data_IF_878154838735
#
_entry.id   IF_878154838735
#
_cell.length_a   1.000
_cell.length_b   1.000
_cell.length_c   1.000
_cell.angle_alpha   90.00
_cell.angle_beta   90.00
_cell.angle_gamma   90.00
#
_symmetry.space_group_name_H-M   'P 1'
#
loop_
_entity.id
_entity.type
_entity.pdbx_description
1 polymer ?
#
# COMPACT_ATOMS: atom_id res chain seq x y z
N UNK A 1 106.08 160.80 -15.02
CA UNK A 1 105.61 160.79 -16.48
C UNK A 1 103.96 161.28 -16.46
N UNK A 2 103.33 162.34 -17.33
CA UNK A 2 102.18 162.47 -18.11
C UNK A 2 100.55 162.37 -17.08
N UNK A 3 100.47 163.75 -16.97
CA UNK A 3 98.71 163.37 -16.82
C UNK A 3 98.08 163.08 -15.77
N UNK A 4 96.73 163.85 -15.45
CA UNK A 4 96.08 165.12 -16.40
C UNK A 4 95.52 165.59 -15.14
N UNK A 5 94.83 167.05 -15.46
CA UNK A 5 94.20 167.60 -14.49
C UNK A 5 92.84 167.62 -14.72
N UNK A 6 91.29 168.46 -14.34
CA UNK A 6 91.68 169.79 -13.93
C UNK A 6 90.67 169.92 -12.33
N UNK A 7 90.62 170.82 -11.85
CA UNK A 7 89.02 171.75 -11.12
C UNK A 7 88.10 171.15 -10.43
N UNK A 8 87.74 172.12 -9.47
CA UNK A 8 87.56 173.24 -8.96
C UNK A 8 86.95 172.44 -7.47
N UNK A 9 86.91 173.91 -6.17
CA UNK A 9 88.22 174.79 -6.39
C UNK A 9 88.00 175.11 -4.55
N UNK A 10 88.62 175.82 -3.75
CA UNK A 10 88.81 177.19 -3.17
C UNK A 10 87.52 176.20 -1.88
N UNK A 11 88.24 176.79 -0.49
CA UNK A 11 89.59 177.32 -0.20
C UNK A 11 90.02 177.28 1.36
N UNK A 12 91.13 177.60 1.73
CA UNK A 12 91.98 178.71 2.42
C UNK A 12 91.44 179.45 3.60
N UNK A 13 92.14 179.20 4.19
CA UNK A 13 93.77 179.20 5.36
C UNK A 13 93.60 178.86 6.69
N UNK A 14 94.75 177.84 7.01
CA UNK A 14 95.88 178.92 7.80
C UNK A 14 95.59 179.93 8.53
N UNK A 15 96.01 180.06 9.84
CA UNK A 15 97.09 179.11 10.75
C UNK A 15 97.26 179.51 12.02
N UNK A 16 97.75 179.51 13.15
CA UNK A 16 98.29 179.79 14.14
C UNK A 16 97.05 180.21 15.14
N UNK A 17 98.07 179.90 16.29
CA UNK A 17 98.96 179.85 17.44
C UNK A 17 98.35 179.43 18.97
N UNK A 18 99.26 178.57 19.55
CA UNK A 18 99.70 178.51 20.71
C UNK A 18 98.82 177.24 21.64
N UNK A 19 99.67 176.99 22.88
CA UNK A 19 98.98 176.74 24.18
C UNK A 19 98.28 175.34 24.11
N UNK A 20 98.79 174.40 24.42
CA UNK A 20 98.89 173.21 25.29
C UNK A 20 97.76 172.71 25.94
N UNK A 21 97.29 171.89 25.51
CA UNK A 21 95.64 171.22 25.56
C UNK A 21 95.88 169.63 25.47
N UNK A 22 95.01 168.70 26.11
CA UNK A 22 94.87 167.35 26.58
C UNK A 22 93.77 166.31 26.21
N UNK A 23 93.91 165.68 26.22
CA UNK A 23 92.75 164.32 26.15
C UNK A 23 92.97 163.41 26.90
N UNK A 24 92.07 162.70 27.84
CA UNK A 24 91.76 161.68 28.89
C UNK A 24 90.39 160.16 28.25
N UNK A 25 90.13 161.16 27.01
CA UNK A 25 88.35 160.70 26.78
C UNK A 25 88.77 159.39 25.76
N UNK A 26 90.03 158.84 25.06
CA UNK A 26 89.84 157.77 24.66
C UNK A 26 89.82 156.44 24.74
N UNK A 27 90.31 156.39 25.89
CA UNK A 27 89.58 155.03 27.02
C UNK A 27 88.54 154.79 27.08
N UNK A 28 87.70 155.76 27.33
CA UNK A 28 86.03 155.53 28.25
C UNK A 28 85.15 155.55 26.91
N UNK A 29 85.88 155.61 25.37
CA UNK A 29 85.12 155.05 24.31
C UNK A 29 85.05 153.80 23.98
N UNK A 30 86.64 153.52 24.07
CA UNK A 30 87.19 151.50 24.01
C UNK A 30 86.49 151.12 25.03
N UNK A 31 85.59 151.33 26.24
CA UNK A 31 85.41 150.50 27.46
C UNK A 31 84.47 150.54 26.96
N UNK A 32 83.49 151.47 26.90
CA UNK A 32 82.04 151.68 26.25
C UNK A 32 81.69 150.48 24.85
N UNK A 33 82.66 150.36 24.32
CA UNK A 33 82.39 150.10 23.06
C UNK A 33 82.80 148.59 23.01
N UNK A 34 83.71 147.49 23.96
CA UNK A 34 83.63 146.63 24.42
C UNK A 34 82.64 146.26 25.13
N UNK A 35 82.16 146.99 26.10
CA UNK A 35 80.77 146.82 26.81
C UNK A 35 79.65 146.91 26.14
N UNK A 36 79.25 147.49 24.87
CA UNK A 36 77.93 147.60 24.18
C UNK A 36 78.43 146.15 23.34
N UNK A 37 79.39 145.91 23.00
CA UNK A 37 79.93 144.86 21.85
C UNK A 37 79.89 143.30 22.69
N UNK A 38 79.97 143.34 23.98
CA UNK A 38 79.68 142.14 25.17
C UNK A 38 78.42 142.02 25.43
N UNK A 39 77.55 143.20 25.15
CA UNK A 39 75.89 143.60 25.36
C UNK A 39 75.36 142.64 24.03
N UNK A 40 75.48 143.04 23.12
CA UNK A 40 75.02 142.60 22.07
C UNK A 40 75.32 141.24 21.70
N UNK A 41 76.33 140.51 22.09
CA UNK A 41 76.65 139.43 22.39
C UNK A 41 75.96 138.29 23.29
N UNK A 42 75.61 138.90 24.36
CA UNK A 42 74.96 138.40 25.39
C UNK A 42 73.29 138.48 24.97
N UNK A 43 72.85 139.51 24.17
CA UNK A 43 71.59 139.59 23.76
C UNK A 43 71.43 138.72 22.33
N UNK A 44 72.29 138.41 21.73
CA UNK A 44 72.21 137.53 20.71
C UNK A 44 72.35 136.05 21.50
N UNK A 45 73.00 135.61 22.47
CA UNK A 45 72.70 134.38 23.06
C UNK A 45 71.48 134.08 23.86
N UNK A 46 71.33 135.40 24.22
CA UNK A 46 69.89 135.35 25.06
C UNK A 46 68.55 134.84 23.99
N UNK A 47 68.92 135.43 22.96
CA UNK A 47 67.94 135.34 21.76
C UNK A 47 68.11 133.93 21.47
N UNK A 48 69.30 133.17 20.73
CA UNK A 48 69.89 132.23 20.74
C UNK A 48 69.00 130.97 21.76
N UNK A 49 69.41 131.42 22.55
CA UNK A 49 69.02 130.53 24.17
C UNK A 49 67.44 130.47 23.75
N UNK A 50 66.57 131.97 23.86
CA UNK A 50 65.27 131.50 24.01
C UNK A 50 64.55 131.13 22.56
N UNK A 51 65.23 131.33 20.80
CA UNK A 51 65.05 130.57 20.26
C UNK A 51 64.82 128.92 20.52
N UNK A 52 66.39 128.40 20.74
CA UNK A 52 66.23 126.88 21.46
C UNK A 52 65.05 126.51 22.52
N UNK A 53 65.21 127.16 23.16
CA UNK A 53 64.05 126.69 24.70
C UNK A 53 62.61 126.87 23.63
N UNK A 54 62.50 127.87 22.88
CA UNK A 54 61.12 127.90 22.11
C UNK A 54 60.81 126.60 21.19
N UNK A 55 61.88 126.49 20.45
CA UNK A 55 62.15 124.92 19.35
C UNK A 55 61.54 123.99 19.88
N UNK A 56 62.53 123.97 21.28
CA UNK A 56 62.11 122.57 22.60
C UNK A 56 61.09 122.20 22.75
N UNK A 57 60.12 123.66 23.42
CA UNK A 57 58.38 123.61 23.66
C UNK A 57 57.69 123.60 22.48
N UNK A 58 58.11 123.77 21.21
CA UNK A 58 57.36 123.92 20.10
C UNK A 58 57.35 122.22 19.54
N UNK A 59 58.55 121.24 19.92
CA UNK A 59 58.81 120.08 19.71
C UNK A 59 58.31 118.79 20.84
N UNK A 60 58.36 119.34 21.97
CA UNK A 60 57.59 119.03 22.63
C UNK A 60 56.37 119.08 22.72
N UNK A 61 55.67 120.17 22.38
CA UNK A 61 54.41 120.27 21.96
C UNK A 61 53.87 119.53 21.01
N UNK A 62 54.58 119.59 19.72
CA UNK A 62 54.24 118.64 18.88
C UNK A 62 54.31 117.27 19.20
N UNK A 63 55.31 116.40 20.05
CA UNK A 63 55.73 115.41 20.24
C UNK A 63 54.55 115.07 21.55
N UNK A 64 53.70 115.77 22.38
CA UNK A 64 52.98 115.86 23.45
C UNK A 64 51.47 115.92 22.37
N UNK A 65 51.21 116.23 21.08
CA UNK A 65 49.76 116.15 20.61
C UNK A 65 50.08 115.22 19.63
N UNK A 66 51.13 114.68 19.01
CA UNK A 66 51.80 113.12 17.83
C UNK A 66 51.12 112.16 19.62
N UNK A 67 51.69 112.19 20.31
CA UNK A 67 51.33 111.54 21.32
C UNK A 67 49.80 110.89 21.71
N UNK A 68 48.66 112.26 22.43
CA UNK A 68 47.89 112.09 22.06
C UNK A 68 47.01 111.47 21.43
N UNK A 69 47.53 112.06 19.89
CA UNK A 69 46.74 111.49 18.74
C UNK A 69 47.18 109.74 18.72
N UNK A 70 47.94 109.68 18.65
CA UNK A 70 48.92 108.01 18.27
C UNK A 70 48.10 107.60 19.52
N UNK A 71 47.58 107.75 21.00
CA UNK A 71 47.26 107.49 21.88
C UNK A 71 45.78 106.94 21.44
N UNK A 72 44.84 108.04 21.10
CA UNK A 72 43.31 108.06 20.75
C UNK A 72 43.24 106.79 19.76
N UNK A 73 43.96 106.81 18.65
CA UNK A 73 44.40 105.99 17.71
C UNK A 73 44.51 104.27 18.38
N UNK A 74 45.41 104.46 19.31
CA UNK A 74 45.73 102.75 19.66
C UNK A 74 44.35 102.89 20.74
N UNK A 75 43.29 103.60 21.42
CA UNK A 75 42.73 103.20 22.10
C UNK A 75 41.32 102.92 21.33
N UNK A 76 41.29 103.55 20.15
CA UNK A 76 39.66 103.35 19.07
C UNK A 76 40.43 101.79 18.27
N UNK A 77 41.57 101.62 18.08
CA UNK A 77 41.95 100.47 17.70
C UNK A 77 41.96 99.26 18.56
N UNK A 78 42.21 99.24 19.89
CA UNK A 78 42.13 98.16 20.73
C UNK A 78 40.56 98.01 21.25
N UNK A 79 39.88 99.22 21.10
CA UNK A 79 38.40 98.63 21.33
C UNK A 79 37.80 98.12 20.18
N UNK A 80 38.40 98.32 18.75
CA UNK A 80 37.89 97.63 17.60
C UNK A 80 38.31 96.26 17.65
N UNK A 81 39.47 95.76 18.47
CA UNK A 81 40.00 94.56 18.28
C UNK A 81 39.26 94.03 19.39
N UNK A 82 39.45 94.34 20.50
CA UNK A 82 38.19 93.88 21.43
C UNK A 82 36.63 93.24 20.93
N UNK A 83 36.16 94.75 19.87
CA UNK A 83 34.86 94.16 19.51
C UNK A 83 35.13 92.79 18.24
N UNK A 84 35.80 92.73 17.15
CA UNK A 84 35.99 91.80 16.50
C UNK A 84 36.49 90.14 17.12
N UNK A 85 37.26 90.60 18.37
CA UNK A 85 37.79 89.10 19.56
C UNK A 85 36.36 88.47 19.69
N UNK A 86 35.56 89.60 20.59
CA UNK A 86 34.23 89.02 20.74
C UNK A 86 33.33 88.42 19.78
N UNK A 87 33.06 89.03 18.51
CA UNK A 87 32.73 88.81 17.74
C UNK A 87 33.01 87.36 17.30
N UNK A 88 34.38 86.79 16.53
CA UNK A 88 35.06 85.87 16.61
C UNK A 88 34.79 84.71 17.45
N UNK A 89 34.74 85.25 18.86
CA UNK A 89 34.45 84.16 19.78
C UNK A 89 32.60 83.80 19.64
N UNK A 90 32.10 84.55 19.66
CA UNK A 90 30.61 84.35 19.14
C UNK A 90 30.48 83.32 17.95
N UNK A 91 31.00 83.94 16.91
CA UNK A 91 30.62 82.75 15.71
C UNK A 91 31.65 81.59 15.62
N UNK A 92 32.80 81.72 16.56
CA UNK A 92 33.10 80.23 16.77
C UNK A 92 31.91 79.54 17.99
N UNK A 93 31.52 80.23 18.93
CA UNK A 93 30.40 79.17 19.20
C UNK A 93 29.71 78.63 19.14
N UNK A 94 28.45 79.68 17.83
CA UNK A 94 28.09 79.70 16.81
C UNK A 94 28.31 78.27 16.52
N UNK A 95 29.30 78.10 15.44
CA UNK A 95 30.00 77.08 14.74
C UNK A 95 30.06 75.68 15.52
N UNK A 96 30.48 75.68 16.47
CA UNK A 96 30.77 74.77 17.51
C UNK A 96 29.14 74.14 17.94
N UNK A 97 28.29 75.64 18.35
CA UNK A 97 27.27 74.68 18.33
C UNK A 97 26.25 74.38 17.40
N UNK A 98 26.71 74.50 16.27
CA UNK A 98 25.85 74.15 14.67
C UNK A 98 26.91 72.46 14.39
N UNK A 99 27.99 72.08 14.97
CA UNK A 99 28.78 71.07 14.46
C UNK A 99 28.00 70.15 15.58
N UNK A 100 27.63 70.79 16.96
CA UNK A 100 27.41 69.53 17.91
C UNK A 100 25.74 69.45 17.47
N UNK A 101 25.37 70.16 17.04
CA UNK A 101 23.65 69.79 16.42
C UNK A 101 23.65 68.62 14.87
N UNK A 102 24.50 69.00 14.35
CA UNK A 102 25.10 68.25 12.84
C UNK A 102 25.16 67.10 13.61
N UNK A 103 26.57 66.83 14.63
CA UNK A 103 26.87 65.84 14.84
C UNK A 103 25.83 64.54 15.56
N UNK A 104 25.02 65.23 16.19
CA UNK A 104 23.59 64.79 17.10
C UNK A 104 23.02 64.19 15.63
N UNK A 105 22.38 64.59 14.96
CA UNK A 105 21.19 64.77 13.71
C UNK A 105 21.55 63.28 13.24
N UNK A 106 23.48 63.53 12.81
CA UNK A 106 24.12 62.15 11.77
C UNK A 106 23.69 60.80 12.97
N UNK A 107 24.40 61.07 14.00
CA UNK A 107 23.94 59.82 15.14
C UNK A 107 22.61 59.49 15.27
N UNK A 108 21.71 60.33 15.60
CA UNK A 108 20.12 59.92 15.15
C UNK A 108 19.56 59.29 13.70
N UNK A 109 20.37 59.69 12.71
CA UNK A 109 19.74 59.20 11.32
C UNK A 109 20.59 57.87 11.03
N UNK A 110 21.77 57.56 11.69
CA UNK A 110 22.24 56.59 11.45
C UNK A 110 21.45 55.64 12.60
N UNK A 111 21.32 55.70 13.53
CA UNK A 111 20.27 54.67 14.65
C UNK A 111 19.18 54.27 14.20
N UNK A 112 18.56 55.86 13.49
CA UNK A 112 17.01 55.28 12.55
C UNK A 112 17.25 54.25 11.31
N UNK A 113 18.76 54.60 10.68
CA UNK A 113 19.16 53.69 9.28
C UNK A 113 18.94 52.26 9.90
N UNK A 114 19.86 52.02 10.93
CA UNK A 114 20.21 50.97 11.40
C UNK A 114 18.62 50.18 11.89
N UNK A 115 17.99 50.73 12.55
CA UNK A 115 16.37 50.10 12.74
C UNK A 115 15.53 49.85 11.96
N UNK A 116 15.52 50.73 11.11
CA UNK A 116 14.98 50.22 9.51
C UNK A 116 15.31 49.20 8.88
N UNK A 117 16.83 48.93 8.53
CA UNK A 117 17.26 48.01 8.34
C UNK A 117 17.34 46.52 9.10
N UNK A 118 17.02 46.96 10.36
CA UNK A 118 16.61 45.23 11.49
C UNK A 118 14.95 44.69 11.04
N UNK A 119 13.92 46.37 10.66
CA UNK A 119 12.93 45.98 10.74
C UNK A 119 12.72 45.21 9.18
N UNK A 120 13.68 45.53 8.20
CA UNK A 120 13.46 45.12 6.74
C UNK A 120 13.70 44.00 6.66
N UNK A 121 15.19 43.51 7.90
CA UNK A 121 15.43 42.01 7.87
C UNK A 121 14.15 41.11 8.53
N UNK A 122 13.52 41.65 9.60
CA UNK A 122 12.25 40.96 10.15
C UNK A 122 11.13 40.39 9.60
N UNK A 123 10.79 41.50 8.64
CA UNK A 123 9.43 41.39 7.57
C UNK A 123 10.20 40.28 6.55
N UNK A 124 11.29 40.45 5.72
CA UNK A 124 11.68 39.45 4.68
C UNK A 124 11.99 37.94 5.65
N UNK A 125 12.18 38.11 6.98
CA UNK A 125 12.17 36.72 7.62
C UNK A 125 10.31 36.37 8.41
N UNK A 126 9.60 36.78 8.18
CA UNK A 126 7.93 36.93 8.20
C UNK A 126 7.92 36.57 7.19
N UNK A 127 7.84 36.91 6.10
CA UNK A 127 7.62 36.53 4.32
C UNK A 127 7.76 35.14 4.71
N UNK A 128 8.97 34.94 4.76
CA UNK A 128 9.47 33.56 4.59
C UNK A 128 8.73 32.58 5.27
N UNK A 129 8.94 32.92 6.36
CA UNK A 129 7.94 32.03 7.41
C UNK A 129 6.46 32.14 7.04
N UNK A 130 5.79 32.62 6.46
CA UNK A 130 4.27 32.51 5.81
C UNK A 130 4.40 31.97 4.86
N UNK A 131 5.46 31.99 3.98
CA UNK A 131 5.54 31.46 2.42
C UNK A 131 5.75 29.94 2.89
N UNK A 132 6.20 29.49 3.77
CA UNK A 132 6.70 28.06 3.93
C UNK A 132 5.28 27.34 4.84
N UNK A 133 4.89 28.28 5.87
CA UNK A 133 3.38 27.86 6.36
C UNK A 133 2.45 27.79 5.30
N UNK A 134 2.66 28.25 4.25
CA UNK A 134 1.39 28.51 3.46
C UNK A 134 1.64 27.53 2.12
N UNK A 135 3.19 26.90 1.81
CA UNK A 135 3.40 25.35 1.01
C UNK A 135 3.10 24.52 2.39
N UNK A 136 3.48 24.55 3.23
CA UNK A 136 3.02 23.46 4.29
C UNK A 136 2.04 23.06 4.26
N UNK A 137 0.75 24.45 4.92
CA UNK A 137 -0.89 23.90 4.04
C UNK A 137 -1.01 23.55 3.30
N UNK A 138 -0.91 23.78 2.23
CA UNK A 138 -1.70 23.16 0.78
C UNK A 138 -0.61 21.58 0.19
N UNK A 139 0.31 21.57 1.34
CA UNK A 139 0.68 20.02 0.89
C UNK A 139 -0.37 19.24 1.80
N UNK A 140 -0.23 19.95 2.84
CA UNK A 140 -1.25 18.58 3.83
C UNK A 140 -2.93 19.54 3.57
N UNK A 141 -3.46 20.10 2.61
CA UNK A 141 -4.60 19.96 2.07
C UNK A 141 -4.46 18.49 0.57
N UNK A 142 -3.29 18.78 -0.39
CA UNK A 142 -3.42 17.92 -0.67
C UNK A 142 -3.47 16.41 -0.38
N UNK A 143 -2.43 15.97 0.74
CA UNK A 143 -2.51 14.82 1.50
C UNK A 143 -3.72 14.54 2.12
N UNK A 144 -4.52 15.08 2.62
CA UNK A 144 -6.17 14.97 2.80
C UNK A 144 -6.79 14.91 1.91
N UNK A 145 -6.53 15.16 0.38
CA UNK A 145 -7.21 14.96 -0.59
C UNK A 145 -7.17 13.71 -1.13
N UNK A 146 -5.41 13.36 -1.03
CA UNK A 146 -5.13 11.69 -1.36
C UNK A 146 -5.96 10.57 -0.57
N UNK A 147 -6.04 11.40 1.17
CA UNK A 147 -6.05 10.40 1.83
C UNK A 147 -8.05 10.01 1.98
N UNK A 148 -8.91 11.08 1.77
CA UNK A 148 -10.18 11.12 1.66
C UNK A 148 -10.32 10.24 -0.14
N UNK A 149 -9.65 10.41 -1.02
CA UNK A 149 -9.74 9.16 -2.08
C UNK A 149 -9.43 8.12 -2.01
N UNK A 150 -8.71 7.43 -1.34
CA UNK A 150 -7.70 6.26 -1.00
C UNK A 150 -8.91 5.95 0.04
N UNK A 151 -9.58 5.94 1.26
CA UNK A 151 -10.48 6.75 1.75
C UNK A 151 -12.28 5.87 1.09
N UNK A 152 -12.55 7.03 0.08
CA UNK A 152 -13.73 6.18 -0.44
C UNK A 152 -13.39 5.05 -1.19
N UNK A 153 -12.01 4.61 -1.90
CA UNK A 153 -11.60 3.72 -2.98
C UNK A 153 -11.60 2.42 -1.70
N UNK A 154 -11.41 2.16 -0.47
CA UNK A 154 -11.51 1.32 -0.14
C UNK A 154 -12.16 1.20 0.56
N UNK A 155 -13.35 2.24 1.00
CA UNK A 155 -14.67 1.90 1.59
C UNK A 155 -15.66 1.01 0.68
N UNK A 156 -15.64 1.57 -1.19
CA UNK A 156 -16.03 0.71 -2.02
C UNK A 156 -15.38 -0.88 -2.19
N UNK A 157 -14.42 -1.44 -2.17
CA UNK A 157 -14.07 -2.28 -2.19
C UNK A 157 -14.40 -2.98 -1.17
N UNK A 158 -14.64 -2.62 0.30
CA UNK A 158 -15.17 -3.62 1.44
C UNK A 158 -16.52 -3.50 1.10
N UNK A 159 -17.55 -2.70 0.51
CA UNK A 159 -19.07 -2.96 0.04
C UNK A 159 -18.92 -3.76 -1.32
N UNK A 160 -17.93 -4.02 -1.88
CA UNK A 160 -18.41 -4.80 -3.15
C UNK A 160 -17.65 -6.29 -2.64
N UNK A 161 -16.61 -6.29 -1.44
CA UNK A 161 -16.32 -7.36 -1.10
C UNK A 161 -17.20 -8.57 0.08
N UNK A 162 -18.08 -7.81 0.73
CA UNK A 162 -19.25 -7.68 1.44
C UNK A 162 -20.20 -8.13 0.51
N UNK A 163 -20.73 -7.43 -0.62
CA UNK A 163 -21.86 -8.43 -1.68
C UNK A 163 -21.11 -9.51 -1.92
N UNK A 164 -19.52 -9.77 -2.82
CA UNK A 164 -19.39 -11.00 -2.95
C UNK A 164 -19.60 -12.04 -1.95
N UNK A 165 -18.85 -12.19 -0.54
CA UNK A 165 -19.45 -13.14 0.13
C UNK A 165 -20.52 -13.13 0.78
N UNK A 166 -21.60 -12.54 0.48
CA UNK A 166 -23.34 -12.64 0.80
C UNK A 166 -23.31 -13.43 -0.49
N UNK A 167 -23.20 -13.52 -1.90
CA UNK A 167 -23.47 -13.86 -2.99
C UNK A 167 -23.04 -15.08 -3.01
N UNK A 168 -21.71 -15.54 -2.58
CA UNK A 168 -20.85 -16.81 -2.34
C UNK A 168 -21.64 -17.77 -1.15
N UNK A 169 -21.97 -17.24 -0.11
CA UNK A 169 -22.81 -17.49 1.17
C UNK A 169 -24.11 -17.99 0.71
N UNK A 170 -25.33 -17.42 -0.15
CA UNK A 170 -26.46 -18.04 -0.68
C UNK A 170 -25.75 -18.93 -1.80
N UNK A 171 -25.17 -18.99 -2.50
CA UNK A 171 -24.46 -20.18 -3.43
C UNK A 171 -24.08 -21.43 -3.00
N UNK A 172 -23.54 -21.41 -1.35
CA UNK A 172 -22.98 -22.74 -0.81
C UNK A 172 -24.22 -22.95 0.29
N UNK A 173 -25.13 -22.03 0.45
CA UNK A 173 -26.38 -22.56 0.70
C UNK A 173 -27.40 -23.18 0.07
N UNK A 174 -28.08 -22.59 -1.49
CA UNK A 174 -28.43 -23.35 -2.48
C UNK A 174 -27.48 -24.51 -2.82
N UNK A 175 -26.20 -24.71 -3.09
CA UNK A 175 -25.54 -26.42 -3.26
C UNK A 175 -25.60 -27.06 -2.35
N UNK A 176 -26.05 -26.40 -1.06
CA UNK A 176 -25.99 -27.54 -0.07
C UNK A 176 -27.53 -27.95 -0.01
N UNK A 177 -28.46 -27.45 -0.20
CA UNK A 177 -29.91 -27.60 -0.40
C UNK A 177 -29.90 -28.51 -1.50
N UNK A 178 -29.38 -28.39 -1.97
CA UNK A 178 -29.31 -29.35 -3.69
C UNK A 178 -28.68 -30.86 -3.34
N UNK A 179 -27.43 -30.60 -2.42
CA UNK A 179 -27.27 -32.05 -1.85
C UNK A 179 -27.82 -32.80 -1.07
N UNK A 180 -28.53 -32.10 -0.07
CA UNK A 180 -29.69 -32.60 1.06
C UNK A 180 -30.52 -33.41 -0.05
N UNK A 181 -31.61 -32.78 -0.85
CA UNK A 181 -32.22 -33.13 -1.70
C UNK A 181 -31.92 -33.81 -2.88
N UNK A 182 -31.03 -34.15 -3.44
CA UNK A 182 -30.13 -35.80 -4.10
C UNK A 182 -30.18 -36.64 -2.73
N UNK A 183 -29.19 -36.31 -1.47
CA UNK A 183 -29.31 -37.58 -0.73
C UNK A 183 -30.39 -38.05 -0.21
N UNK A 184 -31.87 -37.39 -0.24
CA UNK A 184 -33.04 -37.94 0.47
C UNK A 184 -33.54 -38.64 -1.25
N UNK A 185 -32.99 -38.80 -2.88
CA UNK A 185 -33.63 -38.79 -3.41
C UNK A 185 -32.62 -40.79 -3.40
N UNK A 186 -31.88 -40.56 -3.53
CA UNK A 186 -30.76 -42.03 -3.47
C UNK A 186 -31.45 -42.33 -2.30
N UNK A 187 -31.67 -41.65 -1.40
CA UNK A 187 -32.89 -42.55 -0.10
C UNK A 187 -33.60 -43.72 -0.76
N UNK A 188 -34.36 -42.50 -0.71
CA UNK A 188 -35.71 -43.42 -1.42
C UNK A 188 -35.11 -44.19 -2.91
N UNK A 189 -34.56 -43.83 -3.37
CA UNK A 189 -34.64 -44.79 -4.52
C UNK A 189 -33.81 -46.31 -4.29
N UNK A 190 -32.70 -46.10 -3.15
CA UNK A 190 -32.56 -47.46 -2.70
C UNK A 190 -33.56 -48.19 -1.76
N UNK A 191 -34.33 -47.63 -1.22
CA UNK A 191 -35.41 -48.04 -0.72
C UNK A 191 -36.04 -48.73 -2.01
N UNK A 192 -36.64 -48.23 -2.82
CA UNK A 192 -37.45 -48.66 -3.67
C UNK A 192 -36.80 -49.94 -4.64
N UNK A 193 -35.70 -49.89 -4.97
CA UNK A 193 -34.26 -50.60 -5.30
C UNK A 193 -34.73 -52.32 -4.34
N UNK A 194 -34.69 -51.99 -3.02
CA UNK A 194 -34.45 -53.01 -2.43
C UNK A 194 -36.04 -53.77 -2.35
N UNK A 195 -37.00 -53.42 -2.14
CA UNK A 195 -38.29 -53.82 -2.44
C UNK A 195 -37.96 -54.43 -3.54
N UNK A 196 -37.82 -53.77 -4.81
CA UNK A 196 -38.08 -54.61 -6.30
C UNK A 196 -37.16 -55.99 -6.68
N UNK A 197 -35.87 -56.05 -5.29
CA UNK A 197 -35.33 -57.30 -5.42
C UNK A 197 -35.88 -58.10 -4.62
N UNK A 198 -37.21 -57.73 -3.27
CA UNK A 198 -37.52 -58.49 -3.10
C UNK A 198 -38.51 -59.19 -3.30
N UNK A 199 -39.30 -58.72 -4.26
CA UNK A 199 -40.62 -58.65 -5.39
C UNK A 199 -40.05 -59.91 -6.16
N UNK A 200 -38.59 -59.48 -7.13
CA UNK A 200 -37.96 -60.36 -8.03
C UNK A 200 -37.75 -61.85 -7.42
N UNK A 201 -37.25 -61.86 -5.92
CA UNK A 201 -36.36 -63.21 -5.45
C UNK A 201 -37.94 -64.06 -5.23
N UNK A 202 -39.51 -63.46 -5.04
CA UNK A 202 -40.47 -64.24 -4.48
C UNK A 202 -41.20 -64.72 -5.58
N UNK A 203 -41.26 -63.67 -6.72
CA UNK A 203 -41.77 -63.94 -8.04
C UNK A 203 -40.56 -65.49 -8.35
N UNK A 204 -39.13 -65.38 -8.33
CA UNK A 204 -38.33 -66.46 -8.99
C UNK A 204 -38.69 -67.65 -8.03
N UNK A 205 -39.10 -67.39 -6.43
CA UNK A 205 -39.40 -68.45 -6.12
C UNK A 205 -40.54 -69.07 -6.25
N UNK A 206 -41.80 -68.68 -6.49
CA UNK A 206 -43.16 -68.71 -7.33
C UNK A 206 -43.02 -69.65 -8.43
N UNK A 207 -42.19 -69.09 -9.09
CA UNK A 207 -42.01 -69.70 -10.68
C UNK A 207 -41.03 -70.99 -10.65
N UNK A 208 -40.21 -71.10 -9.75
CA UNK A 208 -39.64 -72.76 -9.44
C UNK A 208 -40.78 -73.52 -8.70
N UNK A 209 -41.75 -73.22 -7.86
CA UNK A 209 -42.58 -74.00 -7.42
C UNK A 209 -43.09 -74.43 -8.35
N UNK A 210 -43.66 -73.41 -9.12
CA UNK A 210 -44.58 -73.78 -10.23
C UNK A 210 -44.19 -74.64 -11.55
N UNK A 211 -42.55 -74.56 -11.65
CA UNK A 211 -42.13 -75.67 -12.22
C UNK A 211 -41.95 -77.27 -12.08
N UNK A 212 -41.59 -77.10 -10.73
CA UNK A 212 -41.98 -78.59 -9.93
C UNK A 212 -42.91 -78.78 -10.08
N UNK A 213 -44.03 -77.63 -9.57
CA UNK A 213 -45.40 -78.57 -9.66
C UNK A 213 -46.03 -79.50 -11.08
N UNK A 214 -45.59 -78.30 -12.09
CA UNK A 214 -46.29 -78.96 -13.65
C UNK A 214 -44.96 -79.95 -13.88
N UNK A 215 -43.91 -79.88 -13.36
CA UNK A 215 -43.07 -81.58 -13.51
C UNK A 215 -43.40 -82.74 -13.18
N UNK A 216 -44.26 -82.65 -11.53
CA UNK A 216 -45.24 -83.78 -11.02
C UNK A 216 -46.60 -84.00 -11.37
N UNK A 217 -47.02 -82.85 -12.07
CA UNK A 217 -48.56 -83.05 -12.82
C UNK A 217 -47.64 -83.74 -13.96
N UNK A 218 -47.03 -83.43 -14.95
CA UNK A 218 -46.28 -84.17 -16.05
C UNK A 218 -45.63 -85.21 -15.72
N UNK A 219 -45.90 -85.85 -14.67
CA UNK A 219 -45.12 -87.06 -14.67
C UNK A 219 -46.25 -88.01 -14.28
N UNK A 220 -47.04 -87.37 -13.58
CA UNK A 220 -48.64 -88.16 -13.13
C UNK A 220 -49.23 -88.36 -14.42
N UNK A 221 -49.45 -87.02 -15.69
CA UNK A 221 -50.51 -87.66 -16.88
C UNK A 221 -49.55 -88.80 -17.81
N UNK A 222 -48.38 -88.32 -17.59
CA UNK A 222 -47.73 -89.35 -18.32
C UNK A 222 -47.83 -90.83 -17.85
N UNK A 223 -47.98 -91.21 -17.11
CA UNK A 223 -48.54 -92.15 -15.65
C UNK A 223 -49.74 -92.58 -16.36
N UNK A 224 -50.91 -92.04 -16.58
CA UNK A 224 -52.36 -92.17 -16.57
C UNK A 224 -52.57 -92.55 -18.45
N UNK A 225 -51.71 -91.68 -19.20
CA UNK A 225 -52.06 -91.84 -20.63
C UNK A 225 -50.74 -92.77 -21.18
N UNK A 226 -50.83 -93.59 -20.43
CA UNK A 226 -50.21 -94.95 -20.99
C UNK A 226 -50.68 -95.82 -21.99
N UNK A 227 -50.34 -96.15 -23.08
CA UNK A 227 -51.31 -97.13 -23.69
C UNK A 227 -51.31 -98.58 -23.39
N UNK A 228 -52.65 -98.55 -23.33
CA UNK A 228 -52.68 -100.35 -22.79
C UNK A 228 -52.48 -101.47 -23.26
N UNK A 229 -51.74 -102.25 -22.42
CA UNK A 229 -50.85 -102.98 -22.73
C UNK A 229 -51.28 -104.16 -23.60
N UNK A 230 -50.85 -104.30 -24.14
CA UNK A 230 -50.89 -105.18 -25.67
C UNK A 230 -50.35 -106.47 -26.22
N UNK A 231 -50.06 -107.65 -26.46
CA UNK A 231 -49.88 -108.54 -27.12
C UNK A 231 -49.40 -107.97 -28.43
N UNK A 232 -50.43 -107.37 -29.05
CA UNK A 232 -50.09 -107.32 -30.51
C UNK A 232 -48.90 -106.77 -31.14
N UNK A 233 -48.02 -107.47 -32.12
CA UNK A 233 -46.79 -107.30 -32.74
C UNK A 233 -45.51 -107.53 -31.92
N UNK A 234 -46.00 -108.06 -30.51
CA UNK A 234 -44.91 -108.49 -29.37
C UNK A 234 -44.59 -109.56 -29.46
N UNK A 235 -43.52 -110.07 -29.00
CA UNK A 235 -43.09 -111.65 -29.13
C UNK A 235 -43.59 -112.26 -27.66
N UNK A 236 -44.80 -113.00 -27.65
CA UNK A 236 -45.62 -113.46 -26.54
C UNK A 236 -44.97 -115.06 -26.13
N UNK A 237 -44.52 -114.43 -25.03
CA UNK A 237 -43.92 -116.39 -23.59
C UNK A 237 -45.23 -116.33 -22.60
N UNK A 238 -46.22 -117.12 -22.90
CA UNK A 238 -46.85 -117.76 -22.03
C UNK A 238 -46.42 -118.79 -21.21
N UNK A 239 -47.32 -118.35 -19.46
CA UNK A 239 -46.80 -119.13 -18.63
C UNK A 239 -47.73 -119.63 -17.78
N UNK A 240 -47.76 -120.59 -17.52
CA UNK A 240 -48.88 -121.25 -17.05
C UNK A 240 -48.31 -122.15 -15.71
N UNK A 241 -48.79 -121.42 -14.64
CA UNK A 241 -48.33 -121.83 -12.95
C UNK A 241 -49.98 -122.58 -12.54
N UNK A 242 -49.12 -124.05 -11.77
CA UNK A 242 -50.49 -124.55 -11.08
C UNK A 242 -49.53 -125.15 -9.83
N UNK A 243 -50.07 -125.97 -8.79
CA UNK A 243 -50.25 -126.15 -7.28
C UNK A 243 -50.81 -127.61 -7.04
N UNK A 244 -50.08 -128.47 -7.64
CA UNK A 244 -50.39 -129.70 -6.90
C UNK A 244 -49.97 -130.72 -6.04
N UNK A 245 -50.79 -130.36 -4.85
CA UNK A 245 -50.46 -130.68 -3.48
C UNK A 245 -49.19 -129.77 -3.09
N UNK A 246 -48.19 -130.47 -3.00
CA UNK A 246 -46.71 -129.76 -1.97
C UNK A 246 -46.06 -129.55 -3.36
N UNK A 247 -45.83 -129.52 -4.39
CA UNK A 247 -44.78 -129.33 -5.80
C UNK A 247 -45.86 -128.44 -6.96
N UNK A 248 -45.37 -127.21 -6.57
CA UNK A 248 -45.51 -125.98 -7.76
C UNK A 248 -44.90 -126.63 -9.29
N UNK A 249 -45.97 -127.11 -10.17
CA UNK A 249 -45.60 -127.11 -11.68
C UNK A 249 -46.05 -125.54 -12.75
N UNK A 250 -44.41 -125.63 -12.97
CA UNK A 250 -44.42 -124.32 -14.10
C UNK A 250 -45.05 -124.61 -15.49
N UNK A 251 -45.34 -124.23 -16.71
CA UNK A 251 -45.43 -124.86 -17.46
C UNK A 251 -45.13 -123.52 -18.27
N UNK A 252 -44.26 -123.11 -19.95
CA UNK A 252 -44.32 -122.58 -20.37
C UNK A 252 -44.11 -122.38 -21.79
N UNK A 253 -44.46 -121.90 -22.70
CA UNK A 253 -44.50 -121.70 -24.10
C UNK A 253 -44.13 -120.51 -24.85
N UNK A 254 -43.63 -120.35 -25.82
CA UNK A 254 -43.33 -119.14 -26.80
C UNK A 254 -43.93 -119.11 -27.91
N UNK A 255 -43.88 -118.24 -28.14
CA UNK A 255 -44.39 -118.16 -29.52
C UNK A 255 -43.74 -119.22 -30.77
N UNK A 256 -42.47 -119.48 -30.62
CA UNK A 256 -41.56 -119.83 -31.85
C UNK A 256 -42.10 -121.88 -31.69
N UNK A 257 -42.68 -121.99 -30.21
CA UNK A 257 -42.94 -123.84 -29.95
C UNK A 257 -44.54 -123.53 -29.01
N UNK A 258 -45.46 -124.27 -29.83
CA UNK A 258 -46.93 -124.48 -29.73
C UNK A 258 -47.08 -125.23 -29.05
N UNK A 259 -46.17 -126.07 -28.28
CA UNK A 259 -46.00 -126.94 -26.83
C UNK A 259 -45.81 -126.41 -25.74
N UNK A 260 -46.75 -126.50 -24.78
CA UNK A 260 -46.19 -126.49 -23.22
C UNK A 260 -45.27 -127.58 -22.82
N UNK A 261 -44.29 -126.66 -22.50
CA UNK A 261 -42.78 -127.60 -22.12
C UNK A 261 -42.99 -127.03 -20.27
N UNK A 262 -42.63 -128.37 -19.46
CA UNK A 262 -42.61 -127.74 -18.08
C UNK A 262 -41.35 -127.40 -18.05
N UNK A 263 -41.22 -126.67 -16.58
CA UNK A 263 -39.49 -126.12 -16.74
C UNK A 263 -39.86 -125.72 -15.23
N UNK A 264 -38.50 -125.52 -14.42
CA UNK A 264 -38.47 -124.64 -12.94
C UNK A 264 -38.56 -123.19 -12.82
N UNK A 265 -38.76 -123.09 -11.99
CA UNK A 265 -39.22 -121.76 -11.77
C UNK A 265 -36.98 -120.98 -12.34
N UNK A 266 -36.42 -121.40 -11.99
CA UNK A 266 -35.03 -120.77 -12.70
C UNK A 266 -34.55 -121.11 -13.73
N UNK A 267 -35.34 -122.34 -14.44
CA UNK A 267 -35.38 -122.08 -15.78
C UNK A 267 -36.24 -121.52 -16.33
N UNK A 268 -37.27 -121.24 -16.12
CA UNK A 268 -38.30 -120.38 -16.84
C UNK A 268 -37.71 -118.72 -16.52
N UNK A 269 -37.01 -118.66 -15.33
CA UNK A 269 -36.38 -117.41 -15.55
C UNK A 269 -35.25 -117.21 -16.12
N UNK A 270 -34.49 -118.35 -16.22
CA UNK A 270 -33.28 -118.03 -17.11
C UNK A 270 -33.59 -118.04 -18.84
N UNK A 271 -34.15 -118.42 -18.83
CA UNK A 271 -34.74 -118.72 -20.53
C UNK A 271 -36.24 -116.92 -20.44
N UNK A 272 -36.19 -116.36 -19.60
CA UNK A 272 -36.95 -115.26 -19.96
C UNK A 272 -35.84 -114.04 -20.00
N UNK A 273 -34.86 -114.44 -19.20
CA UNK A 273 -33.66 -113.36 -19.29
C UNK A 273 -32.60 -113.69 -20.68
N UNK A 274 -32.61 -114.75 -20.90
CA UNK A 274 -32.27 -114.95 -22.77
C UNK A 274 -33.46 -114.27 -23.84
N UNK A 275 -34.30 -114.22 -23.14
CA UNK A 275 -35.61 -113.78 -24.57
C UNK A 275 -35.37 -112.35 -24.04
N UNK A 276 -35.36 -111.72 -22.74
CA UNK A 276 -35.70 -110.48 -22.79
C UNK A 276 -33.91 -109.49 -23.16
N UNK A 277 -33.02 -110.48 -23.03
CA UNK A 277 -31.64 -109.85 -23.87
C UNK A 277 -31.91 -110.23 -25.68
N UNK A 278 -32.96 -111.17 -26.13
CA UNK A 278 -33.12 -110.96 -27.28
C UNK A 278 -34.13 -110.24 -28.03
N UNK A 279 -35.26 -109.82 -27.19
CA UNK A 279 -36.12 -109.13 -27.57
C UNK A 279 -36.44 -108.00 -27.21
N UNK A 280 -35.53 -107.29 -25.83
CA UNK A 280 -35.58 -106.17 -25.24
C UNK A 280 -37.27 -105.76 -24.82
N UNK A 281 -37.57 -104.74 -25.41
CA UNK A 281 -39.15 -104.23 -25.19
C UNK A 281 -39.97 -104.15 -26.10
N UNK A 282 -39.82 -105.59 -27.26
CA UNK A 282 -40.55 -106.45 -27.30
C UNK A 282 -41.64 -107.76 -26.89
N UNK A 283 -40.81 -108.16 -25.72
CA UNK A 283 -40.80 -109.47 -24.95
C UNK A 283 -42.36 -109.59 -24.30
N UNK A 284 -43.12 -109.57 -24.11
CA UNK A 284 -44.75 -109.50 -23.81
C UNK A 284 -44.65 -111.62 -23.20
N UNK A 285 -45.20 -111.22 -22.03
CA UNK A 285 -45.08 -112.29 -20.89
C UNK A 285 -46.37 -112.50 -20.49
N UNK A 286 -47.15 -113.36 -21.00
CA UNK A 286 -48.96 -113.74 -20.81
C UNK A 286 -49.07 -114.92 -19.67
N UNK A 287 -49.37 -114.74 -18.48
CA UNK A 287 -49.06 -115.64 -17.03
C UNK A 287 -51.16 -115.61 -17.13
N UNK A 288 -51.45 -117.42 -16.86
CA UNK A 288 -52.12 -118.17 -17.05
C UNK A 288 -52.63 -118.84 -15.88
N UNK A 289 -53.48 -118.30 -15.09
CA UNK A 289 -53.75 -119.50 -14.18
C UNK A 289 -54.61 -120.39 -14.05
N UNK A 290 -54.74 -121.53 -14.13
CA UNK A 290 -55.82 -122.45 -14.74
C UNK A 290 -57.20 -122.44 -12.96
N UNK A 291 -58.37 -122.24 -13.78
CA UNK A 291 -59.55 -122.29 -12.67
C UNK A 291 -58.62 -123.39 -11.27
N UNK A 292 -58.68 -124.63 -11.18
CA UNK A 292 -57.91 -125.52 -10.36
C UNK A 292 -56.41 -125.23 -10.07
N UNK A 293 -55.90 -124.13 -9.97
CA UNK A 293 -54.14 -123.76 -9.97
C UNK A 293 -53.93 -124.14 -8.86
N UNK A 294 -54.35 -124.27 -7.45
CA UNK A 294 -54.01 -124.54 -6.34
C UNK A 294 -53.62 -123.33 -5.46
N UNK A 295 -53.20 -122.30 -6.11
CA UNK A 295 -52.72 -120.77 -5.52
C UNK A 295 -53.32 -119.99 -4.59
N UNK A 296 -53.07 -119.48 -3.88
CA UNK A 296 -53.34 -117.84 -3.40
C UNK A 296 -53.78 -116.96 -3.71
N UNK A 297 -54.18 -116.08 -3.62
CA UNK A 297 -54.00 -114.68 -4.44
C UNK A 297 -52.73 -113.88 -4.62
N UNK A 298 -52.54 -113.92 -3.00
CA UNK A 298 -50.86 -113.49 -2.92
C UNK A 298 -49.71 -113.54 -3.46
N UNK A 299 -49.79 -115.39 -3.50
CA UNK A 299 -49.31 -116.24 -4.40
C UNK A 299 -49.05 -116.29 -6.04
N UNK A 300 -49.98 -115.72 -6.67
CA UNK A 300 -50.12 -115.51 -7.73
C UNK A 300 -49.84 -113.95 -8.20
N UNK A 301 -49.92 -113.13 -6.87
CA UNK A 301 -50.08 -111.24 -7.64
C UNK A 301 -48.29 -111.75 -7.95
N UNK A 302 -48.08 -111.98 -6.53
CA UNK A 302 -46.28 -111.87 -6.30
C UNK A 302 -45.64 -112.63 -7.52
N UNK A 303 -46.09 -113.77 -8.07
CA UNK A 303 -45.33 -114.14 -9.19
C UNK A 303 -45.24 -113.45 -10.26
N UNK A 304 -46.92 -113.08 -10.67
CA UNK A 304 -47.24 -112.00 -11.51
C UNK A 304 -46.35 -111.02 -11.72
N UNK A 305 -46.30 -110.13 -10.69
CA UNK A 305 -45.41 -109.19 -10.49
C UNK A 305 -43.61 -109.47 -10.79
N UNK A 306 -43.52 -110.38 -10.08
CA UNK A 306 -42.17 -110.97 -10.06
C UNK A 306 -41.47 -111.06 -11.64
N UNK A 307 -42.17 -111.53 -12.10
CA UNK A 307 -42.12 -112.19 -13.82
C UNK A 307 -42.75 -110.99 -14.68
N UNK A 308 -43.25 -110.45 -14.58
CA UNK A 308 -43.61 -109.20 -15.63
C UNK A 308 -42.92 -108.29 -15.21
N UNK A 309 -42.78 -107.72 -14.01
CA UNK A 309 -41.67 -106.67 -14.04
C UNK A 309 -40.23 -106.49 -14.13
N UNK A 310 -39.62 -107.81 -14.46
CA UNK A 310 -37.78 -108.43 -14.89
C UNK A 310 -38.43 -108.00 -16.23
N UNK A 311 -39.35 -109.10 -16.78
CA UNK A 311 -39.37 -109.56 -18.64
C UNK A 311 -40.20 -108.99 -19.33
N UNK A 312 -41.28 -108.38 -18.42
CA UNK A 312 -42.37 -107.74 -19.64
C UNK A 312 -42.00 -106.32 -20.38
N UNK A 313 -42.45 -106.24 -21.41
CA UNK A 313 -42.03 -104.62 -21.93
C UNK A 313 -42.59 -103.82 -21.32
N UNK A 314 -43.89 -103.83 -20.98
CA UNK A 314 -45.25 -103.06 -20.25
C UNK A 314 -44.13 -102.20 -19.03
N UNK A 315 -43.49 -102.80 -18.25
CA UNK A 315 -43.08 -102.57 -16.91
C UNK A 315 -41.61 -102.17 -17.25
N UNK A 316 -40.66 -102.55 -17.94
CA UNK A 316 -39.12 -102.13 -17.96
C UNK A 316 -38.58 -101.04 -17.30
N UNK A 317 -39.28 -99.94 -17.33
CA UNK A 317 -39.49 -98.63 -16.81
C UNK A 317 -39.37 -98.44 -15.63
N UNK A 318 -38.61 -99.73 -14.56
CA UNK A 318 -38.25 -99.63 -13.09
C UNK A 318 -39.39 -98.87 -12.14
N UNK A 319 -41.00 -99.13 -13.15
CA UNK A 319 -41.66 -97.97 -11.71
C UNK A 319 -42.59 -99.47 -10.92
N UNK A 320 -42.30 -99.25 -9.79
CA UNK A 320 -43.36 -100.26 -9.04
C UNK A 320 -44.35 -99.94 -8.93
N UNK A 321 -46.00 -100.12 -9.08
CA UNK A 321 -47.16 -100.15 -8.73
C UNK A 321 -47.47 -100.33 -7.53
N UNK A 322 -47.93 -99.78 -6.48
CA UNK A 322 -48.15 -100.08 -5.10
C UNK A 322 -48.85 -101.78 -4.84
N UNK A 323 -48.11 -102.16 -3.78
CA UNK A 323 -48.74 -103.64 -3.73
C UNK A 323 -50.88 -103.10 -3.35
N UNK A 324 -51.33 -104.15 -4.08
CA UNK A 324 -53.05 -104.41 -3.37
C UNK A 324 -52.98 -103.97 -2.04
N UNK A 325 -53.38 -103.30 -1.61
CA UNK A 325 -53.64 -103.09 -0.01
C UNK A 325 -55.07 -104.27 0.07
N UNK A 326 -54.55 -105.29 0.54
CA UNK A 326 -56.36 -106.33 0.73
C UNK A 326 -56.71 -105.46 2.46
#
# INVERSE_FOLDING_TARGET
MIGTFPDLSIGRDAANEEGFWPSFTDILTVIVMVFMLAMVVVLLRNLDLVAQLRSTIEAERAASTLAQSVNQEKEGLALRLLETENELAMLRGELDVLRQRSARTEETLARESAALSAERARAETLTRQRDEVSARATTFEQNLAALRTEHLNIQQQLTEQSERATRAQRLADDTRAQLDARSAELVERSEALRLREAELRSVQATLSTRSDEFADLKARYDRLVRPARSAAGKFVVEVQYQRDGEKGTIRYRTADNETLLPATRAELESKLDALKKKHGDALYVRIIFPENSGLSYNEAWQFTRDLLYRYDYYYADGHTDPAPQN
#
